data_IF_380977065742
#
_entry.id   IF_380977065742
#
_cell.length_a   1.000
_cell.length_b   1.000
_cell.length_c   1.000
_cell.angle_alpha   90.00
_cell.angle_beta   90.00
_cell.angle_gamma   90.00
#
_symmetry.space_group_name_H-M   'P 1'
#
loop_
_entity.id
_entity.type
_entity.pdbx_description
1 polymer ?
#
# COMPACT_ATOMS: atom_id res chain seq x y z
N UNK A 1 6.37 -28.29 -6.67
CA UNK A 1 6.67 -26.45 -6.05
C UNK A 1 6.22 -25.54 -7.11
N UNK A 2 5.15 -24.77 -7.17
CA UNK A 2 5.05 -23.50 -8.61
C UNK A 2 5.83 -22.35 -7.86
N UNK A 3 7.06 -22.35 -8.27
CA UNK A 3 7.56 -21.29 -8.32
C UNK A 3 6.76 -20.12 -8.70
N UNK A 4 6.90 -19.23 -7.71
CA UNK A 4 5.95 -17.34 -7.98
C UNK A 4 6.75 -16.69 -9.02
N UNK A 5 6.93 -16.90 -10.42
CA UNK A 5 7.53 -16.34 -11.53
C UNK A 5 6.48 -15.72 -11.85
N UNK A 6 5.53 -15.27 -11.43
CA UNK A 6 4.71 -14.14 -11.94
C UNK A 6 5.06 -12.31 -12.02
N UNK A 7 6.27 -12.53 -11.35
CA UNK A 7 6.68 -11.20 -11.41
C UNK A 7 8.82 -11.34 -11.47
N UNK A 8 9.30 -11.15 -12.76
CA UNK A 8 10.72 -10.98 -12.58
C UNK A 8 10.78 -9.65 -12.39
N UNK A 9 10.21 -9.24 -11.42
CA UNK A 9 10.64 -7.56 -11.24
C UNK A 9 11.84 -7.42 -11.00
N UNK A 10 12.11 -6.14 -11.90
CA UNK A 10 13.32 -5.59 -12.02
C UNK A 10 14.22 -5.31 -10.59
N UNK A 11 15.27 -4.97 -10.14
CA UNK A 11 15.63 -4.66 -9.14
C UNK A 11 14.94 -3.58 -8.24
N UNK A 12 15.11 -2.42 -9.12
CA UNK A 12 14.28 -1.37 -8.51
C UNK A 12 12.81 -1.46 -8.15
N UNK A 13 12.14 -2.23 -8.59
CA UNK A 13 10.81 -2.93 -8.31
C UNK A 13 10.89 -3.42 -7.37
N UNK A 14 11.91 -4.67 -7.11
CA UNK A 14 11.71 -5.50 -5.98
C UNK A 14 12.24 -4.39 -4.87
N UNK A 15 12.83 -3.68 -4.81
CA UNK A 15 13.22 -2.56 -4.01
C UNK A 15 11.85 -1.95 -3.53
N UNK A 16 11.22 -1.16 -3.94
CA UNK A 16 10.46 -0.50 -3.93
C UNK A 16 9.25 -0.95 -3.61
N UNK A 17 8.54 -2.45 -3.71
CA UNK A 17 7.96 -3.59 -2.98
C UNK A 17 8.32 -4.14 -1.37
N UNK A 18 9.36 -3.93 -1.38
CA UNK A 18 10.53 -3.27 0.35
C UNK A 18 9.93 -2.93 0.94
N UNK A 19 10.23 -2.05 0.11
CA UNK A 19 10.03 -0.10 0.98
C UNK A 19 8.19 -0.28 0.98
N UNK A 20 7.58 -0.60 0.08
CA UNK A 20 5.95 -0.68 0.60
C UNK A 20 5.60 -1.52 2.20
N UNK A 21 6.17 -2.71 1.83
CA UNK A 21 6.25 -3.13 2.81
C UNK A 21 6.29 -2.97 4.14
N UNK A 22 7.49 -2.15 4.56
CA UNK A 22 7.97 -1.61 5.39
C UNK A 22 6.90 -0.75 6.02
N UNK A 23 6.79 -0.04 5.15
CA UNK A 23 5.96 1.59 5.18
C UNK A 23 4.80 0.92 5.51
N UNK A 24 3.77 -0.24 4.94
CA UNK A 24 2.49 -0.70 5.54
C UNK A 24 2.48 -1.00 6.96
N UNK A 25 3.64 -1.87 7.21
CA UNK A 25 4.16 -2.39 8.57
C UNK A 25 4.39 -1.22 9.42
N UNK A 26 4.80 -0.13 9.34
CA UNK A 26 5.11 0.97 10.34
C UNK A 26 3.71 1.66 10.46
N UNK A 27 2.68 1.47 9.21
CA UNK A 27 1.23 2.70 9.25
C UNK A 27 -0.07 1.24 10.50
N UNK A 28 0.05 0.25 9.99
CA UNK A 28 -0.32 -0.61 10.55
C UNK A 28 0.07 -0.38 12.26
N UNK A 29 1.02 -0.76 12.27
CA UNK A 29 1.57 -0.33 14.11
C UNK A 29 0.99 0.65 14.38
N UNK A 30 1.27 1.79 13.31
CA UNK A 30 0.80 2.82 14.25
C UNK A 30 -0.65 3.10 14.15
N UNK A 31 -1.16 2.60 13.16
CA UNK A 31 -2.89 2.84 13.55
C UNK A 31 -3.35 1.62 14.20
N UNK A 32 -2.73 0.93 14.87
CA UNK A 32 -3.10 0.11 15.97
C UNK A 32 -2.40 0.25 17.72
N UNK A 33 -1.81 1.31 17.53
CA UNK A 33 -0.98 2.15 18.68
C UNK A 33 -1.26 2.92 19.07
N UNK A 34 -1.90 3.86 18.45
CA UNK A 34 -2.36 5.41 18.86
C UNK A 34 -4.03 5.30 18.56
N UNK A 35 -4.77 4.84 17.96
CA UNK A 35 -5.60 4.83 17.74
C UNK A 35 -7.14 3.54 18.46
N UNK A 36 -5.80 2.22 19.66
CA UNK A 36 -6.65 1.37 20.14
C UNK A 36 -7.16 2.66 21.23
N UNK A 37 -6.91 3.69 21.92
CA UNK A 37 -6.97 4.53 22.86
C UNK A 37 -8.33 5.56 22.15
N UNK A 38 -8.31 6.30 20.94
CA UNK A 38 -8.84 7.58 20.97
C UNK A 38 -8.74 7.47 19.35
N UNK A 39 -10.42 7.94 18.91
CA UNK A 39 -10.85 8.56 18.42
C UNK A 39 -10.98 8.39 17.17
N UNK A 40 -11.19 7.50 15.73
CA UNK A 40 -10.83 7.31 14.61
C UNK A 40 -12.51 6.96 14.47
N UNK A 41 -13.35 6.70 13.41
CA UNK A 41 -14.73 6.51 12.93
C UNK A 41 -13.80 4.81 12.15
N UNK A 42 -14.74 3.47 12.96
CA UNK A 42 -14.07 1.96 12.65
C UNK A 42 -14.86 2.34 10.77
N UNK A 43 -15.06 3.19 9.94
CA UNK A 43 -15.00 3.15 8.71
C UNK A 43 -13.55 3.13 7.86
N UNK A 44 -12.82 3.32 9.10
CA UNK A 44 -11.19 3.30 8.22
C UNK A 44 -10.77 1.69 8.24
N UNK A 45 -11.39 0.78 8.93
CA UNK A 45 -10.88 -0.44 9.61
C UNK A 45 -11.24 -1.64 8.32
N UNK A 46 -10.59 -1.32 7.14
CA UNK A 46 -10.51 -2.19 5.98
C UNK A 46 -8.89 -2.22 6.51
N UNK A 47 -8.51 -3.87 7.09
CA UNK A 47 -7.53 -4.10 7.42
C UNK A 47 -6.66 -4.06 6.37
N UNK A 48 -5.75 -3.12 6.56
CA UNK A 48 -4.28 -2.42 5.69
C UNK A 48 -3.62 -4.13 5.26
N UNK A 49 -3.42 -4.14 6.64
CA UNK A 49 -2.42 -5.87 6.24
C UNK A 49 -3.57 -6.92 5.08
N UNK A 50 -4.63 -7.43 5.82
CA UNK A 50 -5.43 -8.21 4.62
C UNK A 50 -5.26 -7.62 3.07
N UNK A 51 -5.33 -6.32 3.29
CA UNK A 51 -5.53 -5.78 1.59
C UNK A 51 -4.07 -6.13 1.45
N UNK A 52 -3.14 -5.31 1.66
CA UNK A 52 -1.52 -5.80 1.13
C UNK A 52 -1.02 -7.30 1.21
N UNK A 53 -1.79 -8.24 1.76
CA UNK A 53 -1.64 -9.53 1.87
C UNK A 53 -2.44 -9.85 0.75
N UNK A 54 -3.12 -9.37 0.22
CA UNK A 54 -4.16 -9.86 -1.18
C UNK A 54 -3.42 -9.55 -2.29
N UNK A 55 -2.86 -8.07 -1.93
CA UNK A 55 -1.77 -7.48 -2.99
C UNK A 55 -0.65 -8.97 -3.18
N UNK A 56 -0.13 -8.86 -2.21
CA UNK A 56 1.53 -9.95 -2.73
C UNK A 56 1.12 -11.51 -3.09
N UNK A 57 -0.69 -11.76 -2.73
CA UNK A 57 -1.33 -13.13 -2.86
C UNK A 57 -1.34 -13.02 -4.12
N UNK A 58 -1.15 -12.33 -4.92
CA UNK A 58 -1.83 -12.47 -6.71
C UNK A 58 -1.41 -13.18 -7.65
N UNK A 59 -1.96 -13.65 -7.81
CA UNK A 59 -2.06 -15.38 -8.89
C UNK A 59 -1.08 -14.57 -10.51
N UNK A 60 -1.71 -13.48 -10.74
CA UNK A 60 -1.50 -12.79 -12.23
C UNK A 60 -1.42 -11.57 -12.11
N UNK A 61 -0.52 -11.17 -12.81
CA UNK A 61 -0.34 -9.58 -12.70
C UNK A 61 -1.65 -8.70 -13.14
N UNK A 62 -2.72 -9.04 -13.64
CA UNK A 62 -3.99 -8.23 -13.81
C UNK A 62 -5.15 -8.41 -12.30
N UNK A 63 -4.60 -9.45 -11.66
CA UNK A 63 -5.41 -9.39 -10.15
C UNK A 63 -4.09 -8.82 -9.28
N UNK A 64 -2.97 -8.41 -9.33
CA UNK A 64 -2.30 -7.99 -8.53
C UNK A 64 -2.45 -6.41 -8.71
N UNK A 65 -2.41 -6.20 -10.60
CA UNK A 65 -2.98 -4.20 -10.72
C UNK A 65 -4.35 -4.05 -9.76
N UNK A 66 -5.45 -5.34 -10.14
CA UNK A 66 -6.56 -5.04 -9.18
C UNK A 66 -6.28 -4.82 -7.96
N UNK A 67 -5.12 -5.49 -7.54
CA UNK A 67 -5.47 -5.67 -5.68
C UNK A 67 -4.11 -4.27 -5.48
N UNK A 68 -3.83 -3.89 -6.22
CA UNK A 68 -3.39 -2.34 -5.78
C UNK A 68 -3.84 -1.48 -5.77
N UNK A 69 -4.54 -1.21 -6.76
CA UNK A 69 -5.66 -0.16 -7.23
C UNK A 69 -6.30 -0.17 -5.99
N UNK A 70 -7.00 -0.87 -5.18
CA UNK A 70 -7.81 -1.72 -4.64
C UNK A 70 -7.07 -1.12 -2.70
N UNK A 71 -5.67 -1.27 -2.76
CA UNK A 71 -4.58 -0.83 -1.59
C UNK A 71 -4.42 0.47 -1.36
N UNK A 72 -4.04 1.14 -2.92
CA UNK A 72 -3.88 2.47 -2.68
C UNK A 72 -5.10 3.40 -2.76
N UNK A 73 -6.66 3.23 -3.02
CA UNK A 73 -7.47 3.50 -2.85
C UNK A 73 -7.57 3.79 -1.12
N UNK A 74 -7.55 2.76 -0.64
CA UNK A 74 -7.63 2.38 1.07
C UNK A 74 -6.27 3.46 1.13
N UNK A 75 -5.12 3.35 0.79
CA UNK A 75 -4.04 4.25 1.93
C UNK A 75 -4.33 5.80 1.48
N UNK A 76 -5.29 6.15 0.67
CA UNK A 76 -5.82 7.24 0.03
C UNK A 76 -6.67 8.12 0.90
N UNK A 77 -7.35 6.88 1.14
CA UNK A 77 -8.77 8.00 2.18
C UNK A 77 -8.29 7.64 3.40
N UNK A 78 -6.89 7.03 3.93
CA UNK A 78 -6.64 6.76 5.39
C UNK A 78 -5.98 8.16 5.44
N UNK A 79 -4.61 8.58 4.45
CA UNK A 79 -4.17 9.36 4.52
C UNK A 79 -5.46 10.98 4.23
N UNK A 80 -6.04 11.23 3.87
CA UNK A 80 -7.81 12.30 4.27
C UNK A 80 -8.14 11.94 5.30
N UNK A 81 -7.99 11.05 6.29
CA UNK A 81 -8.72 10.89 7.76
C UNK A 81 -7.88 11.36 8.38
N UNK A 82 -6.49 11.55 8.13
CA UNK A 82 -4.93 11.42 8.92
C UNK A 82 -5.43 12.80 9.16
N UNK A 83 -5.55 13.65 8.07
CA UNK A 83 -5.34 14.90 7.89
C UNK A 83 -6.04 15.48 8.89
N UNK A 84 -7.40 15.42 8.85
CA UNK A 84 -8.38 15.64 9.98
C UNK A 84 -7.91 15.80 11.48
N UNK A 85 -6.84 14.89 11.74
CA UNK A 85 -6.71 15.13 13.42
C UNK A 85 -4.91 15.55 13.31
N UNK A 86 -4.74 16.65 12.58
CA UNK A 86 -3.10 16.68 11.69
C UNK A 86 -2.08 17.39 13.10
N UNK A 87 -2.42 17.73 14.22
CA UNK A 87 -0.66 18.45 14.86
C UNK A 87 -0.71 17.29 15.58
N UNK A 88 -0.97 16.56 16.18
CA UNK A 88 -0.56 15.23 16.97
C UNK A 88 0.26 14.05 16.36
N UNK A 89 0.08 13.88 14.62
CA UNK A 89 0.16 12.84 13.95
C UNK A 89 0.93 12.93 12.72
N UNK A 90 2.08 13.99 12.47
CA UNK A 90 2.78 14.30 11.66
C UNK A 90 3.76 13.33 10.85
N UNK A 91 4.38 12.84 12.04
CA UNK A 91 5.06 11.97 11.44
C UNK A 91 4.57 10.80 10.70
N UNK A 92 3.45 10.68 11.27
CA UNK A 92 2.39 9.12 10.31
C UNK A 92 2.10 9.62 9.20
N UNK A 93 1.51 10.86 8.99
CA UNK A 93 1.13 11.60 7.88
C UNK A 93 2.16 11.78 6.69
N UNK A 94 3.26 11.79 7.11
CA UNK A 94 3.95 12.16 6.27
C UNK A 94 4.93 10.94 5.81
N UNK A 95 4.59 9.47 6.54
CA UNK A 95 4.79 8.07 5.84
C UNK A 95 3.33 7.61 5.19
N UNK A 96 2.54 8.31 5.54
CA UNK A 96 1.20 7.85 4.46
C UNK A 96 1.33 8.30 3.18
N UNK A 97 2.05 9.39 3.52
CA UNK A 97 1.88 10.12 1.95
C UNK A 97 3.30 9.45 1.41
N UNK A 98 4.32 9.36 1.65
CA UNK A 98 5.50 8.39 1.09
C UNK A 98 4.78 6.95 0.81
N UNK A 99 4.19 6.30 1.02
CA UNK A 99 3.37 4.89 1.31
C UNK A 99 2.48 5.39 -0.16
N UNK A 100 1.91 6.42 -0.01
CA UNK A 100 0.85 6.22 -1.21
C UNK A 100 1.57 6.85 -2.64
N UNK A 101 3.00 8.06 -2.64
CA UNK A 101 3.58 8.12 -3.57
C UNK A 101 4.33 6.91 -4.17
N UNK A 102 4.46 6.25 -3.26
CA UNK A 102 5.18 4.58 -3.61
C UNK A 102 4.37 3.47 -4.69
N UNK A 103 2.87 3.59 -3.82
CA UNK A 103 2.16 2.46 -4.91
C UNK A 103 1.48 3.72 -6.30
N UNK A 104 1.60 4.82 -6.17
CA UNK A 104 1.85 5.44 -7.57
C UNK A 104 2.41 4.90 -8.56
N UNK A 105 3.81 5.05 -8.13
CA UNK A 105 4.77 4.84 -8.66
C UNK A 105 5.14 3.30 -9.00
N UNK A 106 4.46 2.66 -8.04
CA UNK A 106 4.68 1.04 -8.27
C UNK A 106 3.47 0.83 -9.61
N UNK A 107 2.37 1.40 -9.58
CA UNK A 107 1.35 1.15 -10.63
C UNK A 107 1.40 1.73 -12.15
N UNK A 108 2.48 3.15 -11.72
CA UNK A 108 3.25 3.38 -13.17
C UNK A 108 3.77 2.15 -13.67
N UNK A 109 4.84 1.57 -13.06
CA UNK A 109 5.64 0.69 -13.28
C UNK A 109 5.21 -0.35 -13.98
N UNK A 110 3.83 -1.08 -13.09
CA UNK A 110 2.89 -2.28 -13.57
C UNK A 110 2.47 -1.88 -15.07
N UNK A 111 2.09 -0.88 -15.21
CA UNK A 111 0.85 -0.59 -16.38
C UNK A 111 2.15 -0.26 -17.49
N UNK A 112 3.42 0.26 -17.32
CA UNK A 112 3.70 0.60 -18.76
C UNK A 112 4.37 -0.87 -19.59
N UNK A 113 4.52 -1.48 -18.36
CA UNK A 113 4.86 -3.26 -19.29
C UNK A 113 3.85 -3.70 -20.04
N UNK A 114 2.72 -3.00 -20.10
CA UNK A 114 1.52 -2.70 -20.78
C UNK A 114 1.71 -2.42 -22.41
N UNK A 115 2.66 -1.36 -22.11
CA UNK A 115 2.83 -0.73 -23.51
C UNK A 115 3.60 -1.32 -24.74
N UNK A 116 4.41 -2.00 -24.40
CA UNK A 116 5.94 -2.63 -24.97
C UNK A 116 5.26 -4.11 -25.35
N UNK A 117 4.15 -4.65 -25.17
CA UNK A 117 3.81 -5.86 -25.81
C UNK A 117 2.50 -5.75 -27.27
N UNK A 118 2.23 -4.63 -27.20
CA UNK A 118 1.36 -4.10 -28.28
C UNK A 118 2.00 -4.28 -29.91
#
# INVERSE_FOLDING_TARGET
MTENRIFDWDEDTATLIVKICLDVKQVTLWYNSELAGQIVPKSCDGDISKAFRKLLRSESREEFIKHLQIFRRQIGNLKEATLFYAPVLTPVLKRMVQLYDRLVLLEEKTNDIHKDFK
#
